data_IF_963260657645
#
_entry.id   IF_963260657645
#
_cell.length_a   1.000
_cell.length_b   1.000
_cell.length_c   1.000
_cell.angle_alpha   90.00
_cell.angle_beta   90.00
_cell.angle_gamma   90.00
#
_symmetry.space_group_name_H-M   'P 1'
#
loop_
_entity.id
_entity.type
_entity.pdbx_description
1 polymer ?
#
# COMPACT_ATOMS: atom_id res chain seq x y z
N UNK A 1 -2.84 -8.53 -21.63
CA UNK A 1 -2.29 -7.91 -20.17
C UNK A 1 -2.97 -7.45 -18.98
N UNK A 2 -3.48 -8.45 -18.40
CA UNK A 2 -4.15 -8.20 -17.27
C UNK A 2 -3.30 -8.15 -15.95
N UNK A 3 -3.82 -7.18 -15.15
CA UNK A 3 -3.48 -6.94 -14.27
C UNK A 3 -4.39 -6.21 -12.66
N UNK A 4 -4.12 -7.16 -12.13
CA UNK A 4 -5.12 -7.28 -10.60
C UNK A 4 -4.50 -6.05 -9.58
N UNK A 5 -5.20 -5.63 -8.82
CA UNK A 5 -4.96 -4.33 -8.00
C UNK A 5 -5.70 -4.32 -7.13
N UNK A 6 -5.60 -3.76 -5.41
CA UNK A 6 -6.34 -3.56 -4.12
C UNK A 6 -6.79 -2.34 -4.91
N UNK A 7 -8.22 -2.26 -4.54
CA UNK A 7 -8.83 -1.09 -5.34
C UNK A 7 -9.41 -0.38 -4.02
N UNK A 8 -10.56 0.51 -4.75
CA UNK A 8 -10.69 1.06 -5.82
C UNK A 8 -10.03 2.07 -6.44
N UNK A 9 -10.71 1.55 -7.68
CA UNK A 9 -10.23 3.05 -8.93
C UNK A 9 -10.02 4.31 -8.51
N UNK A 10 -9.04 4.51 -8.63
CA UNK A 10 -8.59 6.12 -7.88
C UNK A 10 -7.33 5.91 -6.35
N UNK A 11 -7.55 4.77 -5.85
CA UNK A 11 -6.77 4.59 -4.84
C UNK A 11 -4.84 4.30 -5.46
N UNK A 12 -4.35 4.77 -4.17
CA UNK A 12 -2.56 4.53 -4.61
C UNK A 12 -1.86 3.59 -5.14
N UNK A 13 -2.15 2.71 -5.16
CA UNK A 13 -2.21 1.43 -5.68
C UNK A 13 -2.35 1.30 -7.56
N UNK A 14 -3.44 1.92 -7.57
CA UNK A 14 -3.64 2.02 -9.11
C UNK A 14 -2.64 2.86 -9.28
N UNK A 15 -2.53 3.87 -8.85
CA UNK A 15 -1.49 5.09 -9.25
C UNK A 15 -0.25 4.42 -9.96
N UNK A 16 -0.11 3.37 -8.90
CA UNK A 16 1.29 2.63 -8.58
C UNK A 16 1.45 2.04 -10.02
N UNK A 17 0.17 1.14 -10.23
CA UNK A 17 0.09 0.46 -11.14
C UNK A 17 0.39 1.39 -13.06
N UNK A 18 -0.20 2.38 -12.95
CA UNK A 18 0.13 2.86 -14.38
C UNK A 18 1.58 3.31 -14.15
N UNK A 19 2.10 4.02 -12.75
CA UNK A 19 3.39 4.44 -13.14
C UNK A 19 4.31 3.31 -13.55
N UNK A 20 4.12 1.92 -13.09
CA UNK A 20 4.81 0.88 -13.72
C UNK A 20 4.68 0.04 -14.95
N UNK A 21 3.67 0.24 -15.35
CA UNK A 21 3.33 -0.62 -16.53
C UNK A 21 2.48 0.07 -17.40
N UNK A 22 2.44 1.78 -17.04
CA UNK A 22 1.93 2.63 -18.41
C UNK A 22 0.45 2.13 -17.93
N UNK A 23 0.03 3.05 -18.88
CA UNK A 23 -2.09 2.60 -19.26
C UNK A 23 -1.98 2.02 -20.47
N UNK A 24 -3.60 1.85 -20.54
CA UNK A 24 -4.37 1.35 -21.57
C UNK A 24 -4.08 -0.31 -21.67
N UNK A 25 -3.73 -0.74 -19.76
CA UNK A 25 -3.99 -2.23 -19.72
C UNK A 25 -5.55 -2.66 -19.26
N UNK A 26 -5.67 -3.85 -19.49
CA UNK A 26 -6.87 -4.07 -18.54
C UNK A 26 -6.22 -4.59 -17.08
N UNK A 27 -6.81 -3.56 -16.76
CA UNK A 27 -7.31 -3.24 -14.81
C UNK A 27 -7.69 -4.02 -13.60
N UNK A 28 -7.74 -4.69 -13.25
CA UNK A 28 -8.77 -5.73 -12.65
C UNK A 28 -8.68 -5.17 -11.22
N UNK A 29 -9.84 -4.14 -10.69
CA UNK A 29 -9.85 -4.20 -8.90
C UNK A 29 -10.32 -4.79 -8.08
N UNK A 30 -9.62 -5.26 -7.26
CA UNK A 30 -10.50 -6.25 -5.92
C UNK A 30 -10.48 -5.75 -4.41
N UNK A 31 -11.24 -6.33 -3.98
CA UNK A 31 -11.84 -5.48 -2.91
C UNK A 31 -10.61 -5.55 -1.57
N UNK A 32 -10.28 -6.89 -2.09
CA UNK A 32 -9.56 -7.31 -0.82
C UNK A 32 -7.82 -7.58 -1.40
N UNK A 33 -6.84 -7.44 -0.77
CA UNK A 33 -5.48 -8.38 -1.18
C UNK A 33 -5.60 -9.58 -1.03
N UNK A 34 -6.23 -10.42 -0.52
CA UNK A 34 -6.66 -11.84 -0.61
C UNK A 34 -7.24 -12.10 -2.40
N UNK A 35 -8.39 -10.99 -2.66
CA UNK A 35 -8.68 -11.32 -3.74
C UNK A 35 -7.67 -10.86 -4.98
N UNK A 36 -6.80 -10.24 -4.68
CA UNK A 36 -5.38 -9.87 -5.66
C UNK A 36 -4.41 -10.83 -5.86
N UNK A 37 -4.32 -11.80 -4.99
CA UNK A 37 -3.46 -12.96 -5.19
C UNK A 37 -4.58 -14.26 -5.37
N UNK A 38 -6.08 -14.23 -5.05
CA UNK A 38 -6.15 -15.40 -6.01
C UNK A 38 -6.52 -15.09 -7.58
N UNK A 39 -6.59 -13.77 -7.94
CA UNK A 39 -6.68 -13.46 -9.33
C UNK A 39 -5.36 -13.82 -10.19
N UNK A 40 -4.19 -14.02 -9.47
CA UNK A 40 -3.02 -14.33 -10.27
C UNK A 40 -2.78 -15.68 -9.98
N UNK A 41 -2.89 -16.48 -8.92
CA UNK A 41 -3.30 -17.44 -8.63
C UNK A 41 -3.76 -18.55 -9.90
N UNK A 42 -5.11 -18.31 -9.71
CA UNK A 42 -5.85 -18.96 -10.48
C UNK A 42 -5.72 -18.34 -12.27
N UNK A 43 -4.62 -17.09 -12.81
CA UNK A 43 -4.27 -16.45 -13.79
C UNK A 43 -5.46 -16.26 -14.30
N UNK A 44 -6.35 -15.05 -13.58
CA UNK A 44 -7.14 -14.42 -14.23
C UNK A 44 -6.11 -13.02 -14.62
N UNK A 45 -5.27 -12.65 -13.50
CA UNK A 45 -4.40 -11.94 -14.20
C UNK A 45 -2.88 -12.30 -14.51
N UNK A 46 -2.34 -11.75 -15.45
CA UNK A 46 -0.65 -11.88 -15.68
C UNK A 46 -0.04 -11.54 -14.32
N UNK A 47 -0.27 -10.02 -13.52
CA UNK A 47 0.36 -9.31 -12.34
C UNK A 47 -0.66 -9.21 -11.41
N UNK A 48 -0.13 -8.83 -10.13
CA UNK A 48 -0.61 -8.19 -9.27
C UNK A 48 -0.12 -7.52 -8.47
N UNK A 49 -0.65 -5.99 -8.05
CA UNK A 49 -0.03 -5.42 -7.20
C UNK A 49 -1.02 -5.09 -5.83
N UNK A 50 -0.03 -5.25 -4.47
CA UNK A 50 -0.83 -4.73 -3.54
C UNK A 50 0.89 -3.98 -2.60
N UNK A 51 0.21 -3.45 -1.77
CA UNK A 51 0.85 -2.74 -0.70
C UNK A 51 1.55 -4.12 0.47
N UNK A 52 2.60 -3.69 0.59
CA UNK A 52 3.44 -4.68 1.38
C UNK A 52 4.27 -3.64 2.83
N UNK A 53 4.23 -2.34 2.25
CA UNK A 53 4.69 -1.48 3.68
C UNK A 53 4.39 0.53 3.21
N UNK A 54 4.26 1.04 4.20
CA UNK A 54 4.30 1.82 4.38
C UNK A 54 5.62 2.68 5.22
N UNK A 55 6.03 3.73 5.29
CA UNK A 55 7.08 4.42 6.20
C UNK A 55 6.70 4.74 7.29
N UNK A 56 4.77 4.93 7.77
CA UNK A 56 4.52 5.68 8.79
C UNK A 56 4.18 4.12 9.58
N UNK A 57 3.19 3.65 8.92
CA UNK A 57 2.39 2.45 9.45
C UNK A 57 3.11 1.36 9.58
N UNK A 58 4.33 1.43 8.81
CA UNK A 58 5.05 0.19 8.93
C UNK A 58 4.03 -1.03 7.71
N UNK A 59 4.57 -2.22 8.50
CA UNK A 59 4.36 -3.68 7.56
C UNK A 59 2.90 -3.86 6.88
N UNK A 60 2.34 -4.16 6.15
CA UNK A 60 1.07 -4.41 5.82
C UNK A 60 1.04 -6.40 6.22
N UNK A 61 0.64 -6.70 7.32
CA UNK A 61 1.03 -8.24 8.00
C UNK A 61 -0.51 -8.66 6.43
N UNK A 62 -1.19 -8.78 6.58
CA UNK A 62 -1.83 -9.51 5.63
C UNK A 62 -1.48 -10.01 4.05
N UNK A 63 -0.76 -8.77 3.50
CA UNK A 63 0.44 -9.15 2.75
C UNK A 63 1.59 -10.29 3.00
N UNK A 64 2.55 -9.70 4.31
CA UNK A 64 3.46 -11.17 4.70
C UNK A 64 2.22 -12.59 4.94
N UNK A 65 1.55 -12.51 5.29
CA UNK A 65 0.55 -13.89 5.73
C UNK A 65 0.26 -14.36 4.43
N UNK A 66 -0.13 -13.27 3.19
CA UNK A 66 -0.60 -14.38 2.00
C UNK A 66 1.04 -15.07 1.49
N UNK A 67 1.75 -13.87 1.37
CA UNK A 67 2.67 -14.56 0.26
C UNK A 67 3.27 -15.63 1.91
N UNK A 68 3.36 -15.60 2.97
CA UNK A 68 3.79 -17.27 3.34
C UNK A 68 2.84 -18.31 3.04
N UNK A 69 1.53 -17.98 2.47
CA UNK A 69 0.91 -19.19 1.78
C UNK A 69 0.66 -19.42 0.69
N UNK A 70 1.04 -18.65 -0.27
CA UNK A 70 1.26 -18.50 -1.42
C UNK A 70 2.27 -18.88 -2.49
N UNK A 71 2.13 -19.57 -3.16
CA UNK A 71 3.78 -19.83 -3.78
C UNK A 71 3.92 -18.99 -5.32
N UNK A 72 3.26 -17.65 -5.20
CA UNK A 72 3.29 -16.35 -6.29
C UNK A 72 4.99 -15.71 -5.77
N UNK A 73 5.42 -15.07 -6.54
CA UNK A 73 6.81 -14.88 -6.35
C UNK A 73 6.26 -13.10 -6.78
N UNK A 74 7.26 -12.48 -5.79
CA UNK A 74 7.34 -10.85 -6.02
C UNK A 74 8.22 -11.04 -7.25
N UNK A 75 7.57 -10.51 -8.21
CA UNK A 75 8.31 -10.05 -9.39
C UNK A 75 9.16 -8.96 -9.49
N UNK A 76 8.99 -7.93 -8.88
CA UNK A 76 9.37 -6.10 -8.53
C UNK A 76 8.94 -5.54 -7.57
N UNK A 77 9.44 -4.89 -7.15
CA UNK A 77 8.49 -3.42 -6.30
C UNK A 77 8.68 -2.22 -7.07
N UNK A 78 7.77 -1.31 -6.34
CA UNK A 78 7.48 0.15 -6.55
C UNK A 78 7.18 0.71 -5.12
N UNK A 79 7.77 2.00 -5.45
CA UNK A 79 8.19 2.74 -4.17
C UNK A 79 7.69 4.16 -4.71
N UNK A 80 5.73 4.64 -4.13
CA UNK A 80 5.11 5.52 -4.39
C UNK A 80 5.21 6.48 -3.34
N UNK A 81 5.56 7.95 -3.83
CA UNK A 81 5.44 8.73 -2.67
C UNK A 81 3.97 8.96 -2.67
N UNK A 82 3.58 9.24 -1.55
CA UNK A 82 2.07 9.61 -1.20
C UNK A 82 1.98 10.98 -0.72
N UNK A 83 1.01 11.38 -1.79
CA UNK A 83 0.57 12.80 -1.89
C UNK A 83 -1.17 13.19 -1.23
N UNK A 84 -1.38 13.53 -0.07
CA UNK A 84 -2.53 13.83 -0.25
C UNK A 84 -2.92 15.35 -0.49
N UNK A 85 -4.05 15.30 -1.06
CA UNK A 85 -4.81 16.77 -1.99
C UNK A 85 -6.50 16.59 -1.01
N UNK A 86 -6.51 17.71 -0.92
CA UNK A 86 -8.03 18.57 -0.54
C UNK A 86 -8.59 18.51 -1.97
N UNK A 87 -9.74 17.83 -2.22
CA UNK A 87 -10.80 17.74 -3.42
C UNK A 87 -12.06 18.35 -2.71
N UNK A 88 -12.38 19.04 -3.66
CA UNK A 88 -13.69 19.33 -3.68
C UNK A 88 -14.68 19.84 -4.96
N UNK A 89 -16.24 20.33 -4.47
CA UNK A 89 -16.99 20.89 -5.60
C UNK A 89 -16.30 22.36 -5.42
N UNK A 90 -15.84 22.81 -4.96
CA UNK A 90 -15.59 24.26 -4.73
C UNK A 90 -13.98 24.32 -4.88
N UNK A 91 -13.54 25.45 -5.01
CA UNK A 91 -12.28 25.70 -4.99
C UNK A 91 -11.95 26.54 -4.00
N UNK A 92 -12.85 27.28 -2.62
CA UNK A 92 -12.62 28.09 -1.88
C UNK A 92 -12.91 27.45 -0.83
N UNK A 93 -11.27 27.07 -0.06
CA UNK A 93 -11.42 26.29 1.24
C UNK A 93 -12.16 26.95 2.26
N UNK A 94 -12.47 28.05 2.61
CA UNK A 94 -13.62 28.61 3.42
C UNK A 94 -15.20 28.38 3.30
N UNK A 95 -15.40 27.79 2.21
CA UNK A 95 -16.53 26.91 2.03
C UNK A 95 -16.75 25.55 2.95
N UNK A 96 -15.72 24.89 3.06
CA UNK A 96 -15.92 23.70 2.56
C UNK A 96 -16.61 23.29 4.64
N UNK A 97 -17.34 22.49 5.10
CA UNK A 97 -17.59 22.26 6.51
C UNK A 97 -17.60 20.80 6.53
N UNK A 98 -17.65 20.13 5.65
CA UNK A 98 -17.06 18.55 5.66
C UNK A 98 -15.88 18.08 4.74
N UNK A 99 -15.59 17.02 5.31
CA UNK A 99 -14.16 16.22 4.91
C UNK A 99 -14.66 14.66 5.06
N UNK A 100 -14.97 14.03 3.82
CA UNK A 100 -14.71 12.81 3.70
C UNK A 100 -13.25 12.11 3.38
N UNK A 101 -12.94 11.10 4.24
CA UNK A 101 -11.61 10.61 3.83
C UNK A 101 -11.25 9.33 4.34
N UNK A 102 -10.62 7.71 4.16
CA UNK A 102 -10.31 6.93 5.30
C UNK A 102 -9.36 7.42 6.48
N UNK A 103 -9.62 6.88 7.63
CA UNK A 103 -8.80 7.80 8.82
C UNK A 103 -7.44 7.47 8.65
N UNK A 104 -6.83 6.62 8.41
CA UNK A 104 -5.61 7.20 8.36
C UNK A 104 -5.05 8.19 6.97
N UNK A 105 -5.30 8.92 6.03
CA UNK A 105 -5.99 10.02 5.30
C UNK A 105 -5.72 11.23 6.34
N UNK A 106 -6.73 11.01 7.66
CA UNK A 106 -6.66 12.22 8.40
C UNK A 106 -5.55 12.02 9.36
N UNK A 107 -5.32 11.30 9.35
CA UNK A 107 -3.74 10.92 10.91
C UNK A 107 -2.69 11.37 9.93
N UNK A 108 -2.62 11.10 8.84
CA UNK A 108 -1.39 11.74 8.41
C UNK A 108 -1.67 13.96 7.89
N UNK A 109 -2.71 14.01 7.75
CA UNK A 109 -3.03 15.44 7.40
C UNK A 109 -3.70 16.35 8.45
N UNK A 110 -3.14 15.60 10.01
CA UNK A 110 -3.64 16.16 11.50
C UNK A 110 -3.63 17.46 11.35
N UNK A 111 -2.17 18.26 11.24
CA UNK A 111 -1.82 19.04 11.51
C UNK A 111 -2.32 20.19 10.89
N UNK A 112 -2.70 19.87 9.39
CA UNK A 112 -2.94 20.80 8.30
C UNK A 112 -4.22 21.04 8.58
N UNK A 113 -4.99 20.45 8.85
CA UNK A 113 -6.25 19.98 8.93
C UNK A 113 -6.84 20.83 10.15
N UNK A 114 -6.34 20.48 11.06
CA UNK A 114 -6.19 21.39 12.23
C UNK A 114 -5.88 23.28 12.30
N UNK A 115 -5.04 23.48 11.25
CA UNK A 115 -4.87 24.86 11.31
C UNK A 115 -5.52 25.69 10.07
N UNK A 116 -5.92 25.01 9.09
CA UNK A 116 -6.50 25.73 8.01
C UNK A 116 -8.21 25.37 7.66
N UNK A 117 -8.78 24.18 8.89
CA UNK A 117 -10.03 23.81 8.39
C UNK A 117 -10.27 23.56 9.92
N UNK A 118 -10.07 24.34 10.92
CA UNK A 118 -10.51 23.49 12.00
C UNK A 118 -12.07 23.51 12.65
N UNK A 119 -13.24 23.72 11.94
CA UNK A 119 -13.98 23.90 11.84
C UNK A 119 -14.96 22.86 11.48
N UNK A 120 -14.33 21.67 10.87
CA UNK A 120 -15.04 21.06 9.39
C UNK A 120 -14.94 19.50 10.27
N UNK A 121 -16.07 19.38 9.47
CA UNK A 121 -16.61 17.58 10.08
C UNK A 121 -15.77 16.81 9.40
N UNK A 122 -15.17 16.11 10.16
CA UNK A 122 -14.26 14.82 9.52
C UNK A 122 -14.97 13.82 9.79
N UNK A 123 -15.42 13.01 8.56
CA UNK A 123 -16.25 11.25 8.60
C UNK A 123 -15.31 10.53 7.90
N UNK A 124 -15.10 9.59 8.56
CA UNK A 124 -14.63 8.56 8.25
C UNK A 124 -14.94 7.43 7.45
N UNK A 125 -14.53 7.11 6.19
CA UNK A 125 -15.17 6.28 5.09
C UNK A 125 -14.17 5.15 5.07
N UNK A 126 -14.62 4.06 4.06
CA UNK A 126 -13.30 2.66 4.28
C UNK A 126 -12.51 3.26 2.83
N UNK A 127 -12.71 4.27 1.98
CA UNK A 127 -11.11 4.66 1.10
C UNK A 127 -11.57 6.29 0.70
N UNK A 128 -10.65 6.89 0.28
CA UNK A 128 -10.38 7.86 -0.11
C UNK A 128 -11.41 8.25 -1.48
N UNK A 129 -11.19 7.28 -2.51
CA UNK A 129 -12.29 7.11 -3.47
C UNK A 129 -14.16 7.19 -3.11
N UNK A 130 -14.00 6.14 -2.13
CA UNK A 130 -15.35 6.73 -1.81
C UNK A 130 -15.66 7.75 -0.69
N UNK A 131 -14.72 8.36 -0.75
CA UNK A 131 -14.84 9.82 -0.07
C UNK A 131 -15.06 10.48 -1.07
N UNK A 132 -14.42 10.77 -2.04
CA UNK A 132 -14.67 11.29 -3.70
C UNK A 132 -15.68 11.24 -4.34
N UNK A 133 -16.44 10.05 -4.29
CA UNK A 133 -17.79 9.24 -5.04
C UNK A 133 -19.27 10.35 -4.13
N UNK A 134 -18.68 10.11 -2.34
CA UNK A 134 -19.72 11.29 -1.37
C UNK A 134 -20.02 12.53 -1.47
N UNK A 135 -19.01 13.13 -2.06
CA UNK A 135 -18.97 14.55 -2.25
C UNK A 135 -19.88 15.37 -2.85
N UNK A 136 -21.36 15.64 -2.76
CA UNK A 136 -22.00 16.02 -3.37
C UNK A 136 -22.11 17.50 -3.65
N UNK A 137 -22.02 18.31 -2.56
CA UNK A 137 -21.81 19.68 -2.51
C UNK A 137 -21.42 20.58 -2.36
N UNK A 138 -21.26 21.90 -2.55
CA UNK A 138 -20.31 22.93 -2.40
C UNK A 138 -19.29 23.13 -1.33
N UNK A 139 -19.62 22.23 0.16
CA UNK A 139 -19.79 22.81 1.20
C UNK A 139 -18.95 21.33 1.57
N UNK A 140 -18.74 20.52 0.69
CA UNK A 140 -18.10 18.90 1.10
C UNK A 140 -17.06 19.19 0.80
N UNK A 141 -15.87 18.32 1.21
CA UNK A 141 -14.46 17.82 0.46
C UNK A 141 -14.66 16.78 0.96
N UNK A 142 -13.04 15.90 0.16
CA UNK A 142 -12.34 14.78 0.43
C UNK A 142 -11.05 15.23 0.26
N UNK A 143 -10.29 14.34 1.20
CA UNK A 143 -8.71 13.89 1.47
C UNK A 143 -8.44 12.73 0.43
N UNK A 144 -7.78 12.73 -0.61
CA UNK A 144 -6.99 11.49 -1.36
C UNK A 144 -5.86 12.17 -2.64
N UNK A 145 -5.79 11.19 -3.65
CA UNK A 145 -5.14 11.12 -4.35
C UNK A 145 -5.48 12.63 -5.76
N UNK A 146 -4.43 13.11 -6.14
CA UNK A 146 -4.74 14.46 -7.04
C UNK A 146 -5.68 13.39 -8.19
N UNK A 147 -5.38 12.19 -8.95
CA UNK A 147 -6.56 11.16 -9.64
C UNK A 147 -7.79 11.38 -9.27
N UNK A 148 -8.22 11.56 -8.45
CA UNK A 148 -9.63 11.64 -7.89
C UNK A 148 -10.42 13.23 -8.53
N UNK A 149 -9.69 13.63 -8.82
CA UNK A 149 -10.53 15.18 -9.50
C UNK A 149 -10.78 14.84 -10.43
N UNK A 150 -9.73 14.08 -11.60
CA UNK A 150 -10.50 13.90 -13.00
C UNK A 150 -11.31 12.46 -12.73
N UNK A 151 -11.33 11.57 -12.08
CA UNK A 151 -12.45 10.71 -11.78
C UNK A 151 -13.50 11.05 -11.47
N UNK A 152 -14.01 11.97 -10.51
CA UNK A 152 -15.17 12.16 -9.78
C UNK A 152 -15.69 13.38 -10.30
N UNK A 153 -15.04 14.34 -11.41
CA UNK A 153 -15.38 15.46 -11.72
C UNK A 153 -15.23 16.70 -10.91
N UNK A 154 -14.41 16.73 -9.60
CA UNK A 154 -13.96 17.39 -8.34
C UNK A 154 -12.58 18.67 -8.78
N UNK A 155 -12.97 19.30 -8.30
CA UNK A 155 -11.65 20.64 -7.92
C UNK A 155 -10.70 20.06 -6.98
N UNK A 156 -9.54 20.20 -7.70
CA UNK A 156 -8.16 20.42 -6.21
C UNK A 156 -8.43 21.58 -5.43
N UNK A 157 -8.51 21.84 -4.46
CA UNK A 157 -8.37 22.85 -3.62
C UNK A 157 -7.18 22.98 -3.16
N UNK A 158 -6.58 22.09 -2.51
CA UNK A 158 -5.22 22.14 -1.77
C UNK A 158 -4.20 21.40 -2.41
N UNK A 159 -3.21 20.44 -2.95
CA UNK A 159 -2.11 19.87 -3.11
C UNK A 159 -1.11 19.75 -1.77
N UNK A 160 -0.54 18.62 -1.43
CA UNK A 160 0.71 18.31 -0.74
C UNK A 160 0.28 18.40 1.07
N UNK A 161 -1.30 18.13 1.30
CA UNK A 161 -1.92 18.19 3.03
C UNK A 161 -1.25 17.52 3.88
N UNK A 162 -0.37 16.49 3.47
CA UNK A 162 0.08 15.40 4.53
C UNK A 162 0.89 16.52 5.59
N UNK A 163 1.30 15.65 6.60
CA UNK A 163 2.18 16.38 7.68
C UNK A 163 3.54 16.35 7.42
N UNK A 164 3.94 15.26 6.84
CA UNK A 164 4.97 14.81 6.54
C UNK A 164 5.43 14.51 4.73
N UNK A 165 6.57 15.01 4.62
CA UNK A 165 6.77 15.14 3.11
C UNK A 165 7.49 13.62 2.99
N UNK A 166 8.00 12.67 4.01
CA UNK A 166 8.14 11.13 3.02
C UNK A 166 7.38 10.09 3.67
N UNK A 167 6.22 10.15 3.57
CA UNK A 167 5.30 9.32 3.26
C UNK A 167 5.70 8.19 1.99
N UNK A 168 5.81 7.55 1.86
CA UNK A 168 6.05 6.39 0.99
C UNK A 168 5.84 4.80 0.87
N UNK A 169 4.71 4.66 -0.19
CA UNK A 169 4.19 3.50 0.25
C UNK A 169 5.01 2.35 -0.78
N UNK A 170 5.80 1.24 -0.46
CA UNK A 170 6.46 0.35 -0.93
C UNK A 170 5.31 -0.51 -1.88
N UNK A 171 4.92 -1.15 -2.81
CA UNK A 171 3.92 -2.63 -3.58
C UNK A 171 5.06 -3.07 -3.91
N UNK A 172 4.64 -4.02 -4.02
CA UNK A 172 5.10 -5.51 -4.54
C UNK A 172 4.29 -6.12 -5.71
N UNK A 173 5.34 -6.18 -6.93
CA UNK A 173 4.24 -6.86 -7.96
C UNK A 173 4.67 -8.44 -7.98
N UNK A 174 3.22 -8.96 -7.79
CA UNK A 174 3.23 -10.77 -7.56
C UNK A 174 2.79 -11.05 -9.25
N UNK A 175 3.69 -12.15 -9.02
CA UNK A 175 3.49 -13.04 -10.58
C UNK A 175 3.72 -14.28 -10.07
N UNK A 176 3.25 -15.40 -11.23
CA UNK A 176 3.46 -16.82 -11.46
C UNK A 176 4.83 -17.46 -11.73
N UNK A 177 5.59 -16.09 -12.58
CA UNK A 177 6.63 -16.09 -13.03
C UNK A 177 7.99 -15.43 -12.33
N UNK A 178 9.00 -15.92 -12.47
CA UNK A 178 10.19 -15.35 -12.11
C UNK A 178 10.56 -14.42 -13.00
N UNK A 179 11.29 -13.23 -12.35
CA UNK A 179 12.19 -12.35 -12.98
C UNK A 179 13.70 -12.53 -13.33
N UNK A 180 13.95 -12.42 -14.42
CA UNK A 180 15.18 -12.85 -14.92
C UNK A 180 16.77 -11.56 -13.85
N UNK A 181 17.67 -12.59 -13.18
CA UNK A 181 18.29 -12.10 -12.26
C UNK A 181 19.02 -10.49 -13.30
N UNK A 182 19.06 -9.48 -12.34
CA UNK A 182 19.88 -8.23 -12.56
C UNK A 182 20.96 -7.97 -11.70
N UNK A 183 21.82 -7.37 -11.92
CA UNK A 183 22.94 -6.58 -10.91
C UNK A 183 22.14 -5.88 -9.76
N UNK A 184 20.69 -5.21 -10.10
CA UNK A 184 20.66 -4.42 -8.74
C UNK A 184 19.11 -5.61 -8.20
N UNK A 185 19.10 -6.40 -8.46
CA UNK A 185 18.05 -7.85 -7.88
C UNK A 185 18.02 -7.51 -6.69
N UNK A 186 17.19 -7.44 -5.51
CA UNK A 186 16.70 -7.94 -4.36
C UNK A 186 16.39 -9.25 -4.11
N UNK A 187 16.12 -9.90 -3.07
CA UNK A 187 16.03 -10.99 -2.96
C UNK A 187 15.15 -11.12 -1.37
N UNK A 188 13.85 -11.47 -2.00
CA UNK A 188 12.95 -11.65 -0.36
C UNK A 188 13.01 -13.15 0.05
N UNK A 189 12.97 -13.06 1.44
CA UNK A 189 13.22 -14.71 1.93
C UNK A 189 12.30 -14.80 2.95
N UNK A 190 11.46 -16.00 2.74
CA UNK A 190 10.73 -16.13 3.94
C UNK A 190 11.26 -17.55 4.61
N UNK A 191 11.86 -17.60 6.11
CA UNK A 191 12.63 -18.42 7.09
C UNK A 191 12.11 -18.63 8.52
N UNK A 192 11.90 -20.23 8.74
CA UNK A 192 11.64 -20.64 10.04
C UNK A 192 13.17 -21.22 9.89
N UNK A 193 13.25 -20.80 11.57
CA UNK A 193 14.40 -21.65 12.25
C UNK A 193 13.97 -22.81 12.76
N UNK A 194 14.78 -23.85 12.36
CA UNK A 194 14.61 -25.86 12.79
C UNK A 194 14.25 -25.71 14.01
N UNK A 195 14.44 -24.78 15.25
CA UNK A 195 14.47 -24.73 16.65
C UNK A 195 14.20 -23.04 16.66
N UNK A 196 12.73 -23.03 17.00
CA UNK A 196 12.36 -21.65 17.33
C UNK A 196 12.52 -21.30 19.04
N UNK A 197 12.56 -21.92 19.52
CA UNK A 197 12.40 -21.54 21.32
C UNK A 197 13.77 -22.16 21.61
N UNK A 198 14.82 -22.51 20.81
CA UNK A 198 16.38 -22.15 21.03
C UNK A 198 16.87 -20.91 21.15
N UNK A 199 17.98 -21.08 22.34
CA UNK A 199 18.80 -20.06 22.49
C UNK A 199 19.85 -19.51 21.32
N UNK A 200 19.33 -17.98 20.97
CA UNK A 200 20.40 -17.84 19.49
C UNK A 200 19.87 -18.60 18.32
N UNK A 201 18.51 -19.00 18.41
CA UNK A 201 17.89 -19.65 17.00
C UNK A 201 18.12 -18.48 15.92
N UNK A 202 17.54 -17.00 16.14
CA UNK A 202 17.77 -15.86 15.22
C UNK A 202 18.95 -15.56 15.06
N UNK A 203 19.95 -15.78 15.72
CA UNK A 203 21.28 -15.39 15.51
C UNK A 203 21.93 -16.60 14.27
N UNK A 204 21.76 -17.74 14.80
CA UNK A 204 21.94 -18.82 14.30
C UNK A 204 22.01 -18.76 12.37
N UNK A 205 20.28 -18.12 12.24
CA UNK A 205 19.62 -17.60 11.10
C UNK A 205 20.44 -16.51 10.38
N UNK A 206 21.01 -15.72 11.45
CA UNK A 206 21.76 -14.49 10.37
C UNK A 206 23.02 -14.55 10.31
N UNK A 207 23.76 -15.00 11.19
CA UNK A 207 24.51 -15.62 10.47
C UNK A 207 25.42 -15.92 9.64
N UNK A 208 24.83 -17.06 8.67
CA UNK A 208 25.12 -17.37 6.92
C UNK A 208 25.69 -15.66 6.15
N UNK A 209 24.34 -15.10 6.53
CA UNK A 209 24.51 -13.90 5.60
C UNK A 209 25.43 -12.91 6.47
N UNK A 210 25.78 -12.43 7.43
CA UNK A 210 27.30 -11.87 7.83
C UNK A 210 28.28 -12.68 7.32
N UNK A 211 28.33 -13.68 7.57
CA UNK A 211 29.53 -14.25 6.92
C UNK A 211 29.68 -14.63 5.38
N UNK A 212 29.00 -14.20 4.80
CA UNK A 212 28.87 -14.01 2.91
C UNK A 212 28.92 -12.38 2.55
N UNK A 213 29.04 -11.48 4.04
CA UNK A 213 29.06 -10.52 3.27
C UNK A 213 27.68 -9.33 2.35
N UNK A 214 26.33 -10.54 3.20
CA UNK A 214 25.44 -10.15 2.62
C UNK A 214 24.57 -9.16 3.63
N UNK A 215 24.13 -7.85 3.06
CA UNK A 215 23.61 -6.70 3.73
C UNK A 215 21.93 -7.43 3.57
N UNK A 216 21.26 -7.36 5.03
CA UNK A 216 19.98 -7.45 5.32
C UNK A 216 18.96 -5.84 5.14
N UNK A 217 18.60 -5.84 4.15
CA UNK A 217 18.00 -4.68 4.32
C UNK A 217 16.70 -4.37 5.06
N UNK A 218 15.56 -5.55 5.72
CA UNK A 218 14.86 -5.92 6.33
C UNK A 218 14.84 -6.96 7.26
N UNK A 219 14.23 -7.11 8.46
CA UNK A 219 13.79 -8.06 8.93
C UNK A 219 12.29 -7.99 9.47
N UNK A 220 11.65 -9.19 9.87
CA UNK A 220 10.12 -8.71 9.94
C UNK A 220 9.56 -10.25 10.55
N UNK A 221 9.50 -9.99 11.93
CA UNK A 221 9.50 -11.91 13.10
C UNK A 221 7.56 -11.90 12.18
N UNK A 222 6.88 -12.80 11.46
CA UNK A 222 5.80 -13.03 12.03
C UNK A 222 5.04 -14.37 12.91
N UNK A 223 3.87 -14.40 13.34
CA UNK A 223 4.06 -15.54 13.61
C UNK A 223 3.28 -16.97 12.67
N UNK A 224 3.90 -17.58 12.65
CA UNK A 224 3.62 -19.11 11.72
C UNK A 224 2.40 -19.97 12.38
N UNK A 225 1.30 -19.87 11.20
CA UNK A 225 0.04 -19.78 11.69
C UNK A 225 0.40 -21.54 11.66
N UNK A 226 -0.63 -22.23 12.95
CA UNK A 226 -0.78 -23.52 13.19
C UNK A 226 0.38 -23.87 13.80
N UNK A 227 1.42 -23.49 14.66
CA UNK A 227 2.36 -23.86 15.52
C UNK A 227 2.38 -22.37 16.33
N UNK A 228 2.05 -22.68 17.38
CA UNK A 228 1.76 -21.68 19.17
C UNK A 228 3.44 -21.16 19.16
N UNK A 229 3.44 -19.95 19.43
CA UNK A 229 4.73 -19.32 19.87
C UNK A 229 6.00 -19.81 18.85
N UNK A 230 5.29 -20.34 17.40
CA UNK A 230 6.39 -20.42 16.39
C UNK A 230 6.47 -19.43 15.52
N UNK A 231 7.34 -19.13 14.88
CA UNK A 231 8.04 -17.70 14.08
C UNK A 231 8.58 -17.84 13.13
N UNK A 232 7.97 -17.56 11.67
CA UNK A 232 9.04 -17.12 10.29
C UNK A 232 9.62 -15.58 10.60
N UNK A 233 10.40 -15.68 10.00
CA UNK A 233 11.24 -14.48 9.52
C UNK A 233 11.30 -13.84 8.39
N UNK A 234 11.14 -12.52 7.40
CA UNK A 234 11.16 -12.15 6.08
C UNK A 234 12.38 -11.26 6.36
N UNK A 235 13.00 -11.15 5.14
CA UNK A 235 14.09 -10.46 5.07
C UNK A 235 14.09 -9.89 3.23
#
# INVERSE_FOLDING_TARGET
>A
MNISYLGPKGSFTQIALINYFGEGLNQISKRTISGVFDSVDNEDADFGIVTIENSFEGSVNNTHDLLMASDLLIYDEIQLRIHQCLIAQTTDINQIEKIYSHPQSFGQCQSWLKENLPNAELIPVFSNSEGAETVLKSNEGCIGSETLTELYGLSLVKENIEDSKENTTRFVILSNKQQDKSKNSKVSLIVSPPNSDASGSLYNLLKPFASEDINLLRIESRPFRGQLWSYVFFY
#
